data_IF_395320769748
#
_entry.id   IF_395320769748
#
_cell.length_a   1.000
_cell.length_b   1.000
_cell.length_c   1.000
_cell.angle_alpha   90.00
_cell.angle_beta   90.00
_cell.angle_gamma   90.00
#
_symmetry.space_group_name_H-M   'P 1'
#
loop_
_entity.id
_entity.type
_entity.pdbx_description
1 polymer ?
#
# COMPACT_ATOMS: atom_id res chain seq x y z
N UNK A 1 -5.59 -18.51 13.63
CA UNK A 1 -7.17 -17.89 12.65
C UNK A 1 -6.82 -17.38 11.27
N UNK A 2 -7.11 -18.19 10.27
CA UNK A 2 -6.01 -17.45 9.17
C UNK A 2 -6.91 -16.79 8.56
N UNK A 3 -8.15 -16.63 8.82
CA UNK A 3 -8.87 -15.76 7.81
C UNK A 3 -9.20 -14.16 8.57
N UNK A 4 -8.61 -13.96 10.37
CA UNK A 4 -8.66 -13.08 10.54
C UNK A 4 -7.29 -11.87 10.01
N UNK A 5 -6.53 -12.54 9.60
CA UNK A 5 -5.28 -11.96 9.60
C UNK A 5 -5.48 -11.99 8.15
N UNK A 6 -5.94 -12.28 6.84
CA UNK A 6 -6.86 -11.98 5.63
C UNK A 6 -7.26 -10.82 5.60
N UNK A 7 -8.49 -10.58 6.83
CA UNK A 7 -9.37 -9.74 6.64
C UNK A 7 -8.69 -8.70 7.35
N UNK A 8 -7.60 -8.75 8.05
CA UNK A 8 -6.69 -7.19 8.55
C UNK A 8 -5.86 -6.97 7.71
N UNK A 9 -5.45 -7.74 6.69
CA UNK A 9 -4.39 -7.34 5.38
C UNK A 9 -5.28 -7.12 4.55
N UNK A 10 -6.60 -6.93 4.29
CA UNK A 10 -7.20 -5.94 3.07
C UNK A 10 -7.71 -5.10 3.53
N UNK A 11 -7.86 -4.84 4.85
CA UNK A 11 -8.56 -3.55 5.55
C UNK A 11 -7.46 -2.92 5.64
N UNK A 12 -6.41 -3.13 6.16
CA UNK A 12 -4.93 -2.27 5.73
C UNK A 12 -4.45 -1.84 4.37
N UNK A 13 -4.47 -3.25 3.87
CA UNK A 13 -4.49 -2.60 2.03
C UNK A 13 -5.18 -1.32 1.53
N UNK A 14 -6.76 -1.98 2.01
CA UNK A 14 -8.00 -0.55 1.35
C UNK A 14 -7.37 0.73 2.03
N UNK A 15 -7.50 1.03 3.51
CA UNK A 15 -6.66 1.87 4.12
C UNK A 15 -5.08 2.89 3.11
N UNK A 16 -4.71 2.14 3.26
CA UNK A 16 -3.17 2.20 3.11
C UNK A 16 -3.28 3.05 1.30
N UNK A 17 -4.29 2.16 0.62
CA UNK A 17 -4.60 2.89 -0.97
C UNK A 17 -4.74 3.90 -1.15
N UNK A 18 -6.08 3.97 -0.30
CA UNK A 18 -6.68 5.07 -0.44
C UNK A 18 -5.98 6.53 0.00
N UNK A 19 -5.27 6.57 0.75
CA UNK A 19 -4.35 7.16 1.47
C UNK A 19 -2.92 7.48 0.62
N UNK A 20 -3.04 6.48 -0.12
CA UNK A 20 -1.78 7.01 -0.68
C UNK A 20 -2.64 7.34 -2.24
N UNK A 21 -3.56 6.91 -2.74
CA UNK A 21 -4.37 8.21 -3.42
C UNK A 21 -4.35 9.26 -3.41
N UNK A 22 -4.66 9.73 -2.19
CA UNK A 22 -4.64 11.06 -1.88
C UNK A 22 -3.52 11.78 -1.77
N UNK A 23 -2.42 11.34 -1.14
CA UNK A 23 -1.46 11.78 -1.28
C UNK A 23 -0.76 11.84 -2.39
N UNK A 24 -0.92 10.72 -3.80
CA UNK A 24 -0.74 11.11 -4.98
C UNK A 24 -1.57 11.90 -5.82
N UNK A 25 -1.49 13.04 -5.73
CA UNK A 25 -2.52 14.12 -6.95
C UNK A 25 -2.38 13.92 -7.78
N UNK A 26 -3.77 13.20 -8.88
CA UNK A 26 -3.11 12.95 -10.50
C UNK A 26 -2.61 12.08 -10.75
N UNK A 27 -2.17 11.04 -10.19
CA UNK A 27 -1.83 10.13 -10.12
C UNK A 27 -2.84 8.86 -9.89
N UNK A 28 -3.48 8.90 -8.82
CA UNK A 28 -4.87 7.51 -8.32
C UNK A 28 -5.58 7.29 -9.30
N UNK A 29 -5.70 6.27 -9.45
CA UNK A 29 -7.38 5.21 -10.06
C UNK A 29 -8.51 5.42 -9.68
N UNK A 30 -8.78 6.38 -8.63
CA UNK A 30 -10.23 6.23 -7.93
C UNK A 30 -10.30 5.42 -6.70
N UNK A 31 -11.15 5.81 -5.92
CA UNK A 31 -11.53 4.63 -4.86
C UNK A 31 -10.53 2.99 -5.21
N UNK A 32 -11.84 2.59 -5.83
CA UNK A 32 -11.63 1.31 -6.80
C UNK A 32 -10.00 0.88 -6.79
N UNK A 33 -9.39 1.82 -7.45
CA UNK A 33 -8.07 1.16 -8.21
C UNK A 33 -7.15 1.17 -6.87
N UNK A 34 -7.20 2.75 -6.27
CA UNK A 34 -6.59 2.91 -5.17
C UNK A 34 -6.09 1.79 -4.29
N UNK A 35 -7.95 1.03 -3.98
CA UNK A 35 -7.86 0.26 -2.99
C UNK A 35 -6.90 -0.71 -3.92
N UNK A 36 -6.96 -1.56 -4.53
CA UNK A 36 -6.16 -2.67 -5.59
C UNK A 36 -4.95 -2.20 -5.56
N UNK A 37 -4.28 -1.27 -5.83
CA UNK A 37 -3.48 -1.09 -5.67
C UNK A 37 -2.57 -0.85 -4.31
N UNK A 38 -3.56 -0.63 -2.97
CA UNK A 38 -3.01 -0.63 -1.97
C UNK A 38 -2.82 -1.96 -1.28
N UNK A 39 -3.60 -3.05 -1.90
CA UNK A 39 -3.57 -4.19 -1.48
C UNK A 39 -1.62 -5.14 -1.79
N UNK A 40 -2.16 -4.93 -2.97
CA UNK A 40 -0.69 -5.01 -4.05
C UNK A 40 0.25 -4.55 -3.02
N UNK A 41 0.61 -3.24 -2.96
CA UNK A 41 1.12 -2.53 -2.57
C UNK A 41 1.91 -2.97 -0.68
N UNK A 42 0.74 -3.21 0.08
CA UNK A 42 0.85 -3.86 1.26
C UNK A 42 1.95 -5.10 1.57
N UNK A 43 1.54 -6.13 0.12
CA UNK A 43 2.14 -7.13 -0.02
C UNK A 43 3.80 -6.88 -0.72
N UNK A 44 3.81 -5.88 -1.87
CA UNK A 44 5.36 -5.86 -2.15
C UNK A 44 6.12 -4.84 -0.36
N UNK A 45 5.84 -4.08 -0.09
CA UNK A 45 6.13 -3.01 1.17
C UNK A 45 6.37 -4.20 2.58
N UNK A 46 5.79 -5.26 2.55
CA UNK A 46 6.10 -5.98 3.68
C UNK A 46 7.36 -7.38 3.14
N UNK A 47 7.35 -6.95 2.01
CA UNK A 47 8.08 -7.90 1.61
C UNK A 47 10.00 -7.31 1.51
N UNK A 48 9.22 -6.15 0.92
CA UNK A 48 10.75 -5.39 0.46
C UNK A 48 11.17 -4.23 1.63
N UNK A 49 10.00 -3.57 2.56
CA UNK A 49 11.09 -3.11 3.50
C UNK A 49 12.21 -3.35 4.79
N UNK A 50 11.63 -4.98 5.48
CA UNK A 50 12.24 -5.60 6.05
C UNK A 50 13.72 -5.95 5.34
N UNK A 51 13.60 -6.63 3.90
CA UNK A 51 14.98 -6.28 3.01
C UNK A 51 16.00 -5.11 2.50
N UNK A 52 15.74 -3.62 2.87
CA UNK A 52 16.53 -2.66 2.82
C UNK A 52 16.58 -2.38 4.07
N UNK A 53 16.16 -2.99 5.35
CA UNK A 53 16.56 -2.34 6.68
C UNK A 53 15.65 -1.86 7.36
N UNK A 54 14.67 -1.42 6.41
CA UNK A 54 13.75 -0.85 7.25
C UNK A 54 12.80 -1.64 7.98
N UNK A 55 12.54 -0.94 9.07
CA UNK A 55 11.61 -1.77 10.62
C UNK A 55 10.56 -0.53 10.79
N UNK A 56 9.11 -0.61 10.15
CA UNK A 56 8.26 0.56 10.56
C UNK A 56 7.43 0.00 11.87
N UNK A 57 8.01 -0.36 13.08
CA UNK A 57 7.43 -0.20 14.19
C UNK A 57 6.81 -1.93 14.18
N UNK A 58 5.54 -2.30 15.40
CA UNK A 58 5.11 -3.57 14.82
C UNK A 58 3.84 -3.11 15.39
N UNK A 59 2.72 -4.20 15.36
CA UNK A 59 1.50 -3.83 15.26
C UNK A 59 0.54 -3.10 13.93
N UNK A 60 -0.77 -2.95 14.11
CA UNK A 60 -1.48 -2.31 12.73
C UNK A 60 -1.19 -1.28 12.69
N UNK A 61 -0.25 0.03 13.11
CA UNK A 61 0.13 1.35 12.85
C UNK A 61 1.20 1.26 12.10
N UNK A 62 2.62 0.01 12.05
CA UNK A 62 3.49 0.05 11.55
C UNK A 62 2.57 -1.06 10.23
N UNK A 63 1.69 -1.48 10.36
CA UNK A 63 0.83 -2.22 9.24
C UNK A 63 0.46 -1.75 7.66
N UNK A 64 -0.23 -0.19 8.25
CA UNK A 64 -0.63 0.40 7.86
C UNK A 64 0.35 1.44 6.95
N UNK A 65 1.16 1.71 7.44
CA UNK A 65 2.65 2.79 7.25
C UNK A 65 3.28 1.95 6.03
N UNK A 66 3.71 0.60 5.86
CA UNK A 66 3.80 -0.03 5.45
C UNK A 66 3.23 -0.43 3.65
N UNK A 67 1.79 -0.64 4.00
CA UNK A 67 0.79 -0.51 3.03
C UNK A 67 0.95 1.25 2.20
N UNK A 68 0.31 1.93 2.77
CA UNK A 68 0.28 3.51 2.40
C UNK A 68 2.15 3.58 1.30
N UNK A 69 3.48 2.86 1.95
CA UNK A 69 4.31 3.28 1.30
C UNK A 69 4.43 2.38 0.20
N UNK A 70 4.11 0.81 0.00
CA UNK A 70 4.17 0.11 -1.04
C UNK A 70 3.33 0.77 -1.60
N UNK A 71 1.60 0.95 -1.51
CA UNK A 71 0.55 1.55 -2.28
C UNK A 71 1.44 2.89 -2.99
N UNK A 72 2.29 3.48 -2.31
CA UNK A 72 2.85 5.20 -3.03
C UNK A 72 3.66 4.85 -4.03
N UNK A 73 4.72 3.59 -3.84
CA UNK A 73 5.64 3.25 -4.47
C UNK A 73 5.14 2.64 -5.84
N UNK A 74 3.92 1.96 -5.53
CA UNK A 74 3.32 1.48 -6.93
C UNK A 74 2.62 2.60 -7.60
N UNK A 75 2.11 3.20 -7.13
CA UNK A 75 0.99 4.74 -7.97
C UNK A 75 2.40 5.46 -8.82
N UNK A 76 2.87 5.70 -8.09
CA UNK A 76 4.61 6.18 -8.54
C UNK A 76 4.88 5.74 -10.08
N UNK A 77 5.42 4.56 -9.50
CA UNK A 77 5.86 3.65 -11.12
C UNK A 77 4.50 3.43 -11.88
N UNK A 78 3.50 3.29 -11.83
CA UNK A 78 2.21 2.98 -12.99
C UNK A 78 2.09 4.78 -13.45
N UNK A 79 2.12 5.54 -12.25
CA UNK A 79 2.00 7.27 -13.21
C UNK A 79 2.92 7.96 -13.97
N UNK A 80 4.67 7.40 -13.92
CA UNK A 80 5.43 7.48 -14.88
C UNK A 80 5.19 7.30 -15.96
N UNK A 81 4.74 5.60 -15.78
CA UNK A 81 4.53 4.54 -17.25
C UNK A 81 3.54 5.62 -18.17
N UNK A 82 2.65 5.81 -17.37
CA UNK A 82 1.36 6.63 -17.96
C UNK A 82 1.41 7.67 -18.64
N UNK A 83 2.58 8.58 -18.19
CA UNK A 83 2.48 9.97 -18.09
C UNK A 83 3.69 9.89 -19.73
N UNK A 84 4.06 8.90 -20.14
CA UNK A 84 5.30 8.48 -21.21
C UNK A 84 4.66 7.91 -22.52
#
# INVERSE_FOLDING_TARGET
MPIEALLIWIIIGAIGGWLAGILMKGAGFGLIGNIIVGIIGAAIAGWLLPRIGIHIGGGIVGSIINAVIGAVILLFVISLVKRA
#
